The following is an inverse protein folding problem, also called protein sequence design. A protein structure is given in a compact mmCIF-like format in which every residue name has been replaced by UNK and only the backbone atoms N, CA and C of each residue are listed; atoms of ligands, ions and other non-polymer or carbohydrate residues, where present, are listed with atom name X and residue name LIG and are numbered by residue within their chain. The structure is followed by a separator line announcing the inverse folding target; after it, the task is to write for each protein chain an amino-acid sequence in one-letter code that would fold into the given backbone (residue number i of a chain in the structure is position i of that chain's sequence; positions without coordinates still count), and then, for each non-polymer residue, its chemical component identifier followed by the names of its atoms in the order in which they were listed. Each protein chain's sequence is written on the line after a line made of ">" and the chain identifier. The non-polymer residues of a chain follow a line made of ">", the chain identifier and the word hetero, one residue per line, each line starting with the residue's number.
data_IF_696634826176
#
_entry.id   IF_696634826176
#
_cell.length_a   1.000
_cell.length_b   1.000
_cell.length_c   1.000
_cell.angle_alpha   90.00
_cell.angle_beta   90.00
_cell.angle_gamma   90.00
#
_symmetry.space_group_name_H-M   'P 1'
#
loop_
_entity.id
_entity.type
_entity.pdbx_description
1 polymer ?
#
# COMPACT_ATOMS: atom_id res chain seq x y z
N UNK A 1 -26.80 -11.68 47.11
CA UNK A 1 -26.53 -12.13 45.73
C UNK A 1 -26.07 -10.61 45.14
N UNK A 2 -26.79 -9.50 45.65
CA UNK A 2 -26.79 -7.77 45.08
C UNK A 2 -25.19 -7.50 45.36
N UNK A 3 -24.64 -7.63 46.55
CA UNK A 3 -23.08 -7.57 46.69
C UNK A 3 -22.12 -7.90 45.74
N UNK A 4 -21.85 -9.11 45.63
CA UNK A 4 -21.16 -9.92 45.27
C UNK A 4 -21.23 -9.72 43.51
N UNK A 5 -22.45 -9.51 42.70
CA UNK A 5 -22.68 -9.18 41.67
C UNK A 5 -22.10 -7.08 41.58
N UNK A 6 -22.33 -6.37 42.60
CA UNK A 6 -21.73 -5.24 42.53
C UNK A 6 -20.45 -4.71 42.80
N UNK A 7 -19.48 -6.01 43.56
CA UNK A 7 -17.71 -6.23 43.89
C UNK A 7 -17.51 -6.69 42.48
N UNK A 8 -18.16 -7.19 41.30
CA UNK A 8 -17.68 -8.10 40.28
C UNK A 8 -17.80 -6.68 39.31
N UNK A 9 -19.08 -5.98 39.33
CA UNK A 9 -19.21 -4.41 38.06
C UNK A 9 -17.99 -3.88 38.53
N UNK A 10 -18.28 -3.42 39.77
CA UNK A 10 -16.58 -2.44 39.58
C UNK A 10 -15.33 -2.57 39.95
N UNK A 11 -15.28 -4.16 39.54
CA UNK A 11 -13.59 -4.36 39.50
C UNK A 11 -13.67 -4.02 38.13
N UNK A 12 -14.68 -4.98 37.07
CA UNK A 12 -14.50 -5.08 35.75
C UNK A 12 -14.37 -3.54 35.17
N UNK A 13 -15.39 -2.32 35.68
CA UNK A 13 -15.01 -1.15 35.51
C UNK A 13 -13.59 -0.28 35.68
N UNK A 14 -13.05 -0.78 36.69
CA UNK A 14 -11.79 -0.65 37.53
C UNK A 14 -10.61 -1.19 35.75
N UNK A 15 -11.01 -2.36 35.86
CA UNK A 15 -10.35 -3.25 34.65
C UNK A 15 -9.71 -2.54 33.33
N UNK A 16 -11.43 -1.85 33.03
CA UNK A 16 -11.45 -1.04 31.64
C UNK A 16 -10.66 -0.02 31.79
N UNK A 17 -11.01 0.66 33.39
CA UNK A 17 -10.20 2.54 33.30
C UNK A 17 -8.95 2.13 33.25
N UNK A 18 -8.52 1.48 34.00
CA UNK A 18 -7.09 1.53 34.18
C UNK A 18 -6.70 0.93 32.80
N UNK A 19 -7.07 -0.02 31.82
CA UNK A 19 -6.82 -0.48 30.62
C UNK A 19 -6.47 0.85 29.71
N UNK A 20 -7.67 1.80 29.66
CA UNK A 20 -7.45 3.03 28.76
C UNK A 20 -6.93 3.98 29.63
N UNK A 21 -6.14 3.64 30.58
CA UNK A 21 -5.20 4.84 30.96
C UNK A 21 -4.22 4.19 30.59
N UNK A 22 -3.81 3.09 30.51
CA UNK A 22 -2.39 2.49 29.85
C UNK A 22 -2.16 2.10 28.74
N UNK A 23 -3.49 2.88 27.82
CA UNK A 23 -3.45 3.27 26.51
C UNK A 23 -3.28 4.47 26.24
N UNK A 24 -3.57 5.56 26.44
CA UNK A 24 -3.56 7.14 27.14
C UNK A 24 -1.58 7.30 26.95
N UNK A 25 -1.34 6.73 28.28
CA UNK A 25 0.01 6.74 28.78
C UNK A 25 1.32 6.13 27.50
N UNK A 26 0.20 5.22 27.30
CA UNK A 26 1.35 4.90 25.48
C UNK A 26 0.79 5.65 24.35
N UNK A 27 0.14 6.05 24.30
CA UNK A 27 -0.04 7.46 23.12
C UNK A 27 0.82 8.52 23.21
N UNK A 28 0.88 8.45 24.44
CA UNK A 28 1.73 10.22 25.23
C UNK A 28 3.32 10.04 25.35
N UNK A 29 3.48 8.52 25.60
CA UNK A 29 5.02 8.52 24.96
C UNK A 29 5.55 8.47 23.84
N UNK A 30 4.72 7.86 23.05
CA UNK A 30 4.67 7.76 21.62
C UNK A 30 4.91 8.85 20.81
N UNK A 31 3.95 9.65 21.14
CA UNK A 31 3.69 11.20 20.75
C UNK A 31 5.18 12.19 21.36
N UNK A 32 5.18 11.96 22.23
CA UNK A 32 6.40 12.62 23.02
C UNK A 32 8.08 11.84 22.67
N UNK A 33 7.94 10.57 22.38
CA UNK A 33 9.29 10.07 21.49
C UNK A 33 9.18 10.44 20.02
N UNK A 34 8.04 10.69 18.90
CA UNK A 34 8.21 11.44 17.67
C UNK A 34 8.58 12.62 17.81
N UNK A 35 8.33 13.03 18.64
CA UNK A 35 8.77 15.10 18.92
C UNK A 35 9.82 15.21 19.13
N UNK A 36 10.65 14.22 20.44
CA UNK A 36 11.83 14.68 20.41
C UNK A 36 13.06 14.25 19.22
N UNK A 37 12.46 13.23 18.40
CA UNK A 37 13.09 12.85 17.17
C UNK A 37 12.84 13.88 16.52
N UNK A 38 11.81 14.19 16.22
CA UNK A 38 11.77 15.17 14.83
C UNK A 38 12.46 16.36 15.78
N UNK A 39 12.31 16.90 17.09
CA UNK A 39 13.38 17.97 17.72
C UNK A 39 14.91 17.60 17.28
N UNK A 40 15.46 16.46 17.86
CA UNK A 40 17.08 16.20 17.32
C UNK A 40 17.20 16.31 16.36
N UNK A 41 16.32 15.77 15.01
CA UNK A 41 16.69 15.78 13.35
C UNK A 41 17.04 17.05 13.17
N UNK A 42 15.68 18.17 13.33
CA UNK A 42 15.77 19.78 13.39
C UNK A 42 17.17 20.30 13.35
N UNK A 43 17.73 19.50 14.92
CA UNK A 43 18.63 20.05 15.53
C UNK A 43 20.09 19.71 14.63
N UNK A 44 19.59 17.99 14.43
CA UNK A 44 21.34 18.09 14.04
C UNK A 44 21.09 18.78 12.38
N UNK A 45 20.22 19.05 11.68
CA UNK A 45 20.20 19.75 10.33
C UNK A 45 20.88 21.08 10.34
N UNK A 46 20.38 21.61 11.55
CA UNK A 46 20.91 23.57 11.69
C UNK A 46 22.04 23.43 12.60
N UNK A 47 22.92 22.38 13.16
CA UNK A 47 24.65 21.92 13.57
C UNK A 47 25.33 21.80 12.60
N UNK A 48 24.70 20.77 11.71
CA UNK A 48 25.72 20.25 10.56
C UNK A 48 25.76 21.52 9.32
N UNK A 49 25.11 22.79 9.48
CA UNK A 49 24.98 23.00 8.40
C UNK A 49 24.21 22.33 6.79
N UNK A 50 23.47 21.19 7.27
CA UNK A 50 22.90 20.59 6.28
C UNK A 50 22.02 21.79 5.00
N UNK A 51 21.83 21.59 3.94
CA UNK A 51 21.22 22.16 2.67
C UNK A 51 19.82 22.15 3.36
N UNK A 52 18.97 24.05 2.95
CA UNK A 52 17.78 23.84 3.54
C UNK A 52 16.28 22.98 3.39
N UNK A 53 17.18 22.24 1.94
CA UNK A 53 15.94 21.37 1.28
C UNK A 53 15.73 20.16 2.26
N UNK A 54 16.56 19.92 2.82
CA UNK A 54 16.73 18.74 4.66
C UNK A 54 15.87 19.34 5.49
N UNK A 55 15.57 20.97 5.55
CA UNK A 55 15.50 21.11 6.70
C UNK A 55 13.60 21.62 6.22
N UNK A 56 12.77 20.80 6.59
CA UNK A 56 11.09 21.13 6.94
C UNK A 56 10.93 21.93 8.16
N UNK A 57 10.58 23.01 7.94
CA UNK A 57 10.01 23.55 9.45
C UNK A 57 9.03 23.06 9.72
N UNK A 58 8.37 23.47 10.90
CA UNK A 58 7.47 23.03 11.46
C UNK A 58 6.15 23.58 11.45
N UNK A 59 6.11 24.93 10.32
CA UNK A 59 5.62 25.55 9.68
C UNK A 59 4.71 24.84 8.21
N UNK A 60 5.84 24.73 7.33
CA UNK A 60 5.55 23.29 6.38
C UNK A 60 4.77 22.06 6.55
N UNK A 61 5.63 21.45 7.95
CA UNK A 61 4.49 20.65 7.68
C UNK A 61 3.20 20.72 8.67
N UNK A 62 2.92 21.62 9.38
CA UNK A 62 1.48 22.25 9.51
C UNK A 62 0.96 22.15 8.26
N UNK A 63 1.41 23.48 7.62
CA UNK A 63 0.78 23.84 6.31
C UNK A 63 0.55 22.47 5.39
N UNK A 64 1.34 21.26 5.00
CA UNK A 64 1.14 20.19 4.42
C UNK A 64 -0.16 19.19 4.63
N UNK A 65 -0.32 19.18 6.11
CA UNK A 65 -0.84 18.11 7.44
C UNK A 65 -2.53 19.15 6.71
N UNK A 66 -2.73 20.33 7.01
CA UNK A 66 -3.76 21.29 6.74
C UNK A 66 -4.25 20.66 5.33
N UNK A 67 -2.92 20.65 4.32
CA UNK A 67 -3.57 20.95 2.87
C UNK A 67 -3.79 19.41 2.36
N UNK A 68 -3.36 18.40 2.97
CA UNK A 68 -3.48 16.74 2.86
C UNK A 68 -5.20 16.22 3.14
N UNK A 69 -5.47 16.99 4.36
CA UNK A 69 -6.92 17.01 4.63
C UNK A 69 -8.06 17.56 3.76
N UNK A 70 -7.42 18.72 2.73
CA UNK A 70 -8.42 19.26 1.78
C UNK A 70 -9.41 18.20 1.03
N UNK A 71 -10.61 18.58 0.98
CA UNK A 71 -11.82 18.01 0.36
C UNK A 71 -11.45 18.47 -1.21
N UNK A 72 -11.70 19.60 -1.33
CA UNK A 72 -11.27 20.06 -2.96
C UNK A 72 -9.82 19.78 -3.69
N UNK A 73 -10.46 19.06 -4.57
CA UNK A 73 -8.98 18.02 -4.97
C UNK A 73 -7.99 18.81 -6.08
N UNK A 74 -9.06 19.82 -6.98
CA UNK A 74 -8.37 20.69 -7.60
C UNK A 74 -7.43 21.73 -7.02
N UNK A 75 -7.99 22.66 -6.08
CA UNK A 75 -7.76 23.36 -5.22
C UNK A 75 -6.01 22.47 -4.31
N UNK A 76 -6.24 21.32 -3.91
CA UNK A 76 -5.38 20.31 -3.61
C UNK A 76 -4.02 20.41 -4.41
N UNK A 77 -3.79 19.96 -5.67
CA UNK A 77 -3.29 19.40 -6.78
C UNK A 77 -2.49 20.54 -6.50
N UNK A 78 -3.74 22.13 -7.18
CA UNK A 78 -2.81 23.07 -7.48
C UNK A 78 -1.82 23.82 -6.40
N UNK A 79 -2.03 23.18 -4.86
CA UNK A 79 -1.09 23.78 -3.58
C UNK A 79 0.21 22.71 -3.96
N UNK A 80 -0.19 21.56 -3.88
CA UNK A 80 0.96 20.35 -4.27
C UNK A 80 2.14 20.90 -5.14
N UNK A 81 1.59 21.12 -6.64
CA UNK A 81 2.00 20.95 -7.76
C UNK A 81 3.14 23.06 -7.41
N UNK A 82 2.37 23.59 -6.83
CA UNK A 82 3.07 25.29 -6.43
C UNK A 82 4.23 25.03 -5.24
N UNK A 83 4.36 23.47 -4.24
CA UNK A 83 4.69 23.48 -3.61
C UNK A 83 6.17 22.50 -3.29
N UNK A 84 6.45 21.72 -4.35
CA UNK A 84 7.10 20.39 -4.97
C UNK A 84 8.88 21.16 -4.36
N UNK A 85 9.50 21.93 -4.72
CA UNK A 85 10.59 22.54 -4.47
C UNK A 85 10.43 22.40 -2.86
N UNK A 86 9.39 23.12 -1.67
CA UNK A 86 9.72 22.65 -0.31
C UNK A 86 9.88 21.55 0.01
N UNK A 87 9.32 20.54 -0.55
CA UNK A 87 8.99 19.61 0.19
C UNK A 87 9.50 18.18 -1.06
N UNK A 88 10.54 18.94 -1.76
CA UNK A 88 11.18 18.15 -2.58
C UNK A 88 11.58 16.61 -2.14
N UNK A 89 12.24 16.68 -0.65
CA UNK A 89 12.77 15.48 -0.58
C UNK A 89 12.01 15.02 0.92
N UNK A 90 10.46 15.44 0.78
CA UNK A 90 9.40 14.71 2.18
C UNK A 90 8.77 13.44 1.37
N UNK A 91 9.22 12.37 1.45
CA UNK A 91 7.96 11.64 1.19
C UNK A 91 6.48 11.01 0.90
N UNK A 92 6.10 11.94 2.25
CA UNK A 92 4.58 11.74 2.54
C UNK A 92 4.06 12.74 1.42
N UNK A 93 4.77 13.67 0.83
CA UNK A 93 4.33 14.51 0.27
C UNK A 93 4.28 14.14 -1.34
N UNK A 94 4.88 13.40 -1.84
CA UNK A 94 4.93 12.57 -3.04
C UNK A 94 4.01 11.70 -3.27
N UNK A 95 3.72 10.72 -2.10
CA UNK A 95 2.76 9.92 -2.05
C UNK A 95 1.31 10.80 -1.97
N UNK A 96 1.04 12.10 -1.65
CA UNK A 96 -0.24 12.56 -1.25
C UNK A 96 -0.41 12.51 -2.46
N UNK A 97 0.66 13.64 -3.29
CA UNK A 97 0.34 13.93 -4.83
C UNK A 97 -0.17 12.64 -6.03
N UNK A 98 0.45 11.81 -5.82
CA UNK A 98 0.01 10.38 -6.51
C UNK A 98 -1.13 10.16 -5.97
N UNK A 99 -2.12 10.21 -4.77
CA UNK A 99 -3.00 9.80 -4.75
C UNK A 99 -4.01 10.72 -5.18
N UNK A 100 -3.22 12.34 -5.32
CA UNK A 100 -4.58 13.05 -5.84
C UNK A 100 -4.31 13.34 -6.96
N UNK A 101 -3.59 12.74 -7.86
CA UNK A 101 -3.36 12.67 -9.23
C UNK A 101 -4.23 11.60 -9.58
N UNK A 102 -3.86 10.14 -9.20
CA UNK A 102 -4.94 9.38 -9.56
C UNK A 102 -6.58 9.27 -8.85
N UNK A 103 -6.83 10.48 -8.19
CA UNK A 103 -8.46 10.82 -7.89
C UNK A 103 -8.96 11.80 -9.19
N UNK A 104 -7.67 12.55 -9.89
CA UNK A 104 -8.33 13.18 -10.84
C UNK A 104 -8.29 12.51 -11.80
N UNK A 105 -7.70 11.25 -12.08
CA UNK A 105 -7.62 10.12 -13.22
C UNK A 105 -6.35 11.22 -14.11
N UNK A 106 -5.43 11.36 -13.49
CA UNK A 106 -4.03 12.22 -13.98
C UNK A 106 -2.85 10.88 -13.85
N UNK A 107 -3.26 9.85 -15.04
CA UNK A 107 -2.60 8.47 -14.62
C UNK A 107 -1.03 8.86 -14.68
N UNK A 108 -0.63 9.24 -15.79
CA UNK A 108 1.02 9.56 -16.27
C UNK A 108 1.63 10.40 -14.99
N UNK A 109 0.76 11.47 -14.30
CA UNK A 109 1.18 11.95 -13.44
C UNK A 109 1.48 11.23 -11.67
N UNK A 110 0.11 9.98 -11.85
CA UNK A 110 0.24 9.71 -10.42
C UNK A 110 1.75 8.71 -10.46
N UNK A 111 2.55 8.25 -11.84
CA UNK A 111 3.18 7.19 -11.85
C UNK A 111 4.44 7.93 -11.65
N UNK A 112 4.44 9.02 -12.01
CA UNK A 112 5.98 10.48 -12.00
C UNK A 112 5.89 10.62 -10.49
N UNK A 113 4.75 10.61 -9.67
CA UNK A 113 4.97 11.55 -8.38
C UNK A 113 5.31 9.79 -7.47
N UNK A 114 5.30 8.63 -8.19
CA UNK A 114 5.58 7.56 -7.34
C UNK A 114 6.84 7.50 -7.80
N UNK A 115 7.47 7.60 -8.80
CA UNK A 115 8.66 7.64 -9.16
C UNK A 115 9.69 8.76 -8.46
N UNK A 116 9.34 9.98 -8.26
CA UNK A 116 9.80 10.77 -7.82
C UNK A 116 10.00 10.56 -6.12
N UNK A 117 8.63 9.70 -5.41
CA UNK A 117 8.80 9.21 -4.04
C UNK A 117 10.00 7.93 -3.96
N UNK A 118 10.49 7.40 -4.92
CA UNK A 118 11.69 6.10 -4.55
C UNK A 118 12.75 6.66 -4.89
N UNK A 119 13.16 8.18 -5.21
CA UNK A 119 14.23 8.81 -5.76
C UNK A 119 14.50 9.43 -4.23
N UNK A 120 13.27 8.91 -3.58
CA UNK A 120 14.24 9.82 -2.15
C UNK A 120 14.39 8.58 -1.46
N UNK A 121 13.67 7.51 -1.08
CA UNK A 121 13.27 6.55 -0.52
C UNK A 121 14.84 5.52 -0.56
N UNK A 122 15.58 6.20 0.10
CA UNK A 122 17.18 5.52 -0.28
C UNK A 122 17.46 4.52 0.58
N UNK A 123 17.54 3.51 0.56
CA UNK A 123 17.74 2.16 1.54
C UNK A 123 17.01 2.50 2.93
N UNK A 124 15.65 2.37 2.96
CA UNK A 124 15.29 2.27 4.40
C UNK A 124 15.42 0.63 4.83
N UNK A 125 16.07 0.29 6.11
CA UNK A 125 16.53 -0.77 6.76
C UNK A 125 15.16 -1.65 7.11
N UNK A 126 13.96 -1.13 6.83
CA UNK A 126 12.60 -1.23 7.38
C UNK A 126 11.70 -1.63 6.21
N UNK A 127 10.79 -2.26 6.58
CA UNK A 127 9.33 -2.25 5.64
C UNK A 127 8.95 -0.70 5.61
N UNK A 128 8.80 -0.35 4.04
CA UNK A 128 7.56 0.81 4.15
C UNK A 128 6.57 0.59 3.62
N UNK A 129 5.78 0.98 4.51
CA UNK A 129 4.15 0.18 4.64
C UNK A 129 3.32 1.19 3.95
N UNK A 130 3.68 2.19 3.86
CA UNK A 130 3.05 3.54 3.52
C UNK A 130 3.61 3.67 1.65
N UNK A 131 4.06 3.22 1.40
CA UNK A 131 5.05 2.73 0.04
C UNK A 131 3.90 1.82 -0.39
N UNK A 132 4.46 0.29 0.39
CA UNK A 132 3.70 -0.56 -0.37
C UNK A 132 1.84 -0.92 -0.55
N UNK A 133 0.97 0.60 0.63
CA UNK A 133 -0.28 0.87 0.07
C UNK A 133 -0.59 1.87 -1.14
N UNK A 134 0.44 2.48 -1.26
CA UNK A 134 0.18 3.65 -2.27
C UNK A 134 0.24 2.96 -3.71
N UNK A 135 1.37 1.39 -3.81
CA UNK A 135 1.83 1.47 -5.06
C UNK A 135 0.39 0.49 -5.48
N UNK A 136 -0.37 -0.11 -5.22
CA UNK A 136 -2.32 -0.43 -6.85
C UNK A 136 -2.27 0.58 -6.96
N UNK A 137 -2.20 2.74 -6.42
CA UNK A 137 -2.93 3.09 -7.25
C UNK A 137 -1.84 3.52 -8.82
N UNK A 138 -0.64 3.30 -8.43
CA UNK A 138 0.46 3.12 -9.83
C UNK A 138 -0.48 1.63 -10.47
N UNK A 139 -0.15 0.80 -10.05
CA UNK A 139 -0.15 -0.36 -11.19
C UNK A 139 -1.85 -0.01 -11.73
N UNK A 140 -2.93 0.38 -11.22
CA UNK A 140 -3.76 0.66 -12.03
C UNK A 140 -3.80 1.66 -12.79
N UNK A 141 -3.19 3.26 -12.32
CA UNK A 141 -3.00 4.16 -12.81
C UNK A 141 -2.14 3.74 -14.69
N UNK A 142 -1.02 2.50 -14.34
CA UNK A 142 -0.43 1.55 -15.64
C UNK A 142 -1.29 1.08 -16.81
N UNK A 143 -2.59 0.35 -15.87
CA UNK A 143 -3.81 -0.10 -16.56
C UNK A 143 -4.20 1.40 -17.75
N UNK A 144 -4.58 1.93 -16.85
CA UNK A 144 -5.14 3.31 -17.52
C UNK A 144 -5.04 3.81 -18.56
N UNK A 145 -3.82 3.70 -18.98
CA UNK A 145 -2.72 4.57 -19.70
C UNK A 145 -2.65 3.78 -21.08
N UNK A 146 -3.27 2.53 -20.71
CA UNK A 146 -3.31 1.31 -21.67
C UNK A 146 -2.41 0.89 -22.77
N UNK A 147 -1.60 1.58 -22.24
CA UNK A 147 0.30 0.88 -22.47
C UNK A 147 0.55 -0.31 -22.15
N UNK A 148 0.50 -1.78 -23.14
CA UNK A 148 0.00 -3.13 -22.65
C UNK A 148 1.82 -2.96 -21.84
N UNK A 149 2.76 -2.63 -22.22
CA UNK A 149 4.10 -3.01 -22.07
C UNK A 149 4.54 -2.48 -20.17
N UNK A 150 4.43 -0.81 -20.73
CA UNK A 150 4.56 -0.20 -19.48
C UNK A 150 3.28 -1.23 -17.75
N UNK A 151 2.09 -1.15 -18.40
CA UNK A 151 1.04 -2.03 -17.68
C UNK A 151 1.50 -2.86 -16.72
N UNK A 152 2.02 -4.42 -17.80
CA UNK A 152 3.05 -5.44 -17.67
C UNK A 152 4.55 -4.98 -16.49
N UNK A 153 5.48 -3.75 -17.09
CA UNK A 153 6.72 -3.90 -16.34
C UNK A 153 5.42 -3.70 -15.06
N UNK A 154 5.14 -2.36 -14.81
CA UNK A 154 4.62 -1.82 -13.74
C UNK A 154 4.04 -2.52 -12.62
N UNK A 155 3.49 -3.98 -12.87
CA UNK A 155 2.23 -4.78 -12.74
C UNK A 155 3.18 -5.72 -12.19
N UNK A 156 4.38 -5.89 -12.44
CA UNK A 156 5.28 -7.37 -12.21
C UNK A 156 6.37 -6.56 -11.03
N UNK A 157 6.52 -5.41 -11.31
CA UNK A 157 7.79 -4.83 -10.28
C UNK A 157 6.80 -4.55 -8.92
N UNK A 158 6.02 -3.69 -9.51
CA UNK A 158 5.41 -3.38 -7.65
C UNK A 158 4.66 -4.03 -7.15
N UNK A 159 4.09 -5.12 -7.43
CA UNK A 159 3.89 -6.37 -7.30
C UNK A 159 5.06 -7.15 -6.22
N UNK A 160 5.99 -7.22 -6.53
CA UNK A 160 6.89 -7.74 -5.46
C UNK A 160 7.41 -6.75 -4.57
N UNK A 161 7.26 -5.50 -4.89
CA UNK A 161 7.42 -4.58 -3.82
C UNK A 161 6.75 -4.51 -3.09
N UNK A 162 5.14 -4.59 -3.40
CA UNK A 162 4.04 -4.37 -1.87
C UNK A 162 4.71 -6.07 -1.44
N UNK A 163 4.94 -6.71 -1.69
CA UNK A 163 4.54 -8.08 -0.98
C UNK A 163 5.95 -8.22 -0.03
N UNK A 164 6.98 -7.57 -0.58
CA UNK A 164 8.23 -7.52 0.16
C UNK A 164 8.03 -6.30 0.99
N UNK A 165 7.50 -5.41 1.61
CA UNK A 165 6.98 -4.23 2.41
C UNK A 165 6.11 -3.84 3.00
N UNK A 166 4.71 -4.76 1.99
CA UNK A 166 2.94 -5.02 3.22
C UNK A 166 3.53 -5.79 4.44
N UNK A 167 2.30 -5.21 5.64
CA UNK A 167 2.15 -5.54 6.84
C UNK A 167 1.92 -7.34 6.63
N UNK A 168 2.64 -8.01 7.67
CA UNK A 168 2.26 -9.40 7.39
C UNK A 168 0.70 -9.53 7.71
N UNK A 169 0.14 -8.98 8.10
CA UNK A 169 -1.40 -8.94 8.53
C UNK A 169 -2.60 -8.01 7.36
N UNK A 170 -1.57 -7.39 6.46
CA UNK A 170 -2.57 -7.14 5.49
C UNK A 170 -2.91 -7.99 3.80
N UNK A 171 -3.96 -8.70 4.48
CA UNK A 171 -4.19 -9.81 3.16
C UNK A 171 -4.98 -8.85 2.14
N UNK A 172 -5.70 -7.75 2.58
CA UNK A 172 -5.64 -6.84 1.29
C UNK A 172 -5.18 -6.94 0.40
N UNK A 173 -3.92 -6.39 0.55
CA UNK A 173 -3.32 -6.29 -0.34
C UNK A 173 -2.16 -7.47 -1.13
N UNK A 174 -1.96 -8.38 -0.57
CA UNK A 174 -1.33 -10.00 -0.71
C UNK A 174 -2.69 -10.30 -1.75
N UNK A 175 -4.33 -10.28 -1.83
CA UNK A 175 -5.39 -10.67 -2.31
C UNK A 175 -5.14 -9.81 -4.13
N UNK A 176 -4.88 -8.58 -3.49
CA UNK A 176 -4.95 -7.82 -4.59
C UNK A 176 -3.45 -7.95 -5.55
N UNK A 177 -2.43 -8.27 -5.07
CA UNK A 177 -1.61 -8.52 -5.85
C UNK A 177 -1.64 -10.16 -6.52
N UNK A 178 -2.42 -11.06 -5.87
CA UNK A 178 -3.00 -12.18 -6.45
C UNK A 178 -3.44 -12.12 -7.55
N UNK A 179 -4.84 -10.75 -7.81
CA UNK A 179 -5.34 -10.75 -8.64
C UNK A 179 -4.65 -10.23 -9.73
N UNK A 180 -3.24 -9.24 -9.21
CA UNK A 180 -2.35 -8.13 -10.71
C UNK A 180 -1.85 -9.65 -11.05
N UNK A 181 -1.52 -10.33 -10.46
CA UNK A 181 -0.55 -12.04 -11.20
C UNK A 181 -1.68 -12.76 -12.29
N UNK A 182 -2.93 -13.18 -11.36
CA UNK A 182 -3.59 -13.59 -12.51
C UNK A 182 -3.75 -12.43 -13.74
N UNK A 183 -3.83 -11.17 -13.84
CA UNK A 183 -4.40 -10.37 -14.66
C UNK A 183 -2.63 -10.28 -15.99
N UNK A 184 -1.75 -10.64 -15.11
CA UNK A 184 -0.52 -10.28 -15.80
C UNK A 184 -0.86 -12.02 -16.74
N UNK A 185 -1.08 -13.05 -16.03
CA UNK A 185 -1.09 -14.89 -16.55
C UNK A 185 -2.09 -14.74 -17.82
N UNK A 186 -3.31 -13.60 -17.91
CA UNK A 186 -4.10 -13.64 -19.23
C UNK A 186 -3.11 -12.73 -20.40
N UNK A 187 -2.44 -11.85 -20.00
CA UNK A 187 -2.05 -10.97 -20.92
C UNK A 187 -0.73 -11.48 -21.56
N UNK A 188 -0.09 -12.41 -20.71
CA UNK A 188 1.78 -13.08 -21.40
C UNK A 188 1.50 -14.52 -22.03
N UNK A 189 0.35 -15.09 -21.10
CA UNK A 189 0.45 -16.50 -20.69
C UNK A 189 1.18 -17.24 -19.98
N UNK A 190 2.50 -16.23 -19.13
CA UNK A 190 3.16 -17.49 -18.18
C UNK A 190 2.77 -17.95 -17.13
N UNK A 191 2.55 -19.19 -17.01
CA UNK A 191 2.09 -20.44 -16.09
C UNK A 191 2.81 -19.94 -14.13
N UNK A 192 4.04 -19.19 -14.39
CA UNK A 192 4.71 -18.48 -13.01
C UNK A 192 4.12 -17.90 -12.88
N UNK A 193 3.24 -16.88 -13.28
CA UNK A 193 2.34 -15.77 -12.39
C UNK A 193 1.16 -16.33 -12.08
N UNK A 194 0.43 -17.48 -13.07
CA UNK A 194 -0.45 -18.39 -12.46
C UNK A 194 0.04 -18.89 -10.81
N UNK A 195 1.11 -19.62 -11.04
CA UNK A 195 1.59 -20.19 -9.83
C UNK A 195 1.82 -19.12 -8.24
N UNK A 196 2.28 -18.33 -8.77
CA UNK A 196 2.02 -16.66 -7.73
C UNK A 196 0.87 -16.29 -6.94
N UNK A 197 -0.36 -16.39 -8.22
CA UNK A 197 -1.41 -15.77 -7.87
C UNK A 197 -2.00 -17.07 -6.62
N UNK A 198 -2.33 -18.29 -7.34
CA UNK A 198 -1.93 -19.36 -6.59
C UNK A 198 -1.70 -19.38 -4.90
N UNK A 199 -0.33 -19.06 -4.91
CA UNK A 199 0.46 -19.34 -4.00
C UNK A 199 0.08 -18.20 -3.40
N UNK A 200 -0.41 -17.47 -3.36
CA UNK A 200 -0.94 -16.04 -2.46
C UNK A 200 -2.08 -16.37 -2.11
N UNK A 201 -3.25 -16.48 -2.59
CA UNK A 201 -4.40 -17.03 -2.43
C UNK A 201 -4.41 -18.03 -1.19
N UNK A 202 -3.24 -19.27 -1.55
CA UNK A 202 -3.60 -19.93 -0.49
C UNK A 202 -2.64 -19.71 0.84
N UNK A 203 -2.09 -19.29 0.39
CA UNK A 203 -1.15 -18.53 1.88
C UNK A 203 -2.26 -17.63 2.83
N UNK A 204 -3.26 -16.76 2.28
CA UNK A 204 -4.28 -15.75 2.88
C UNK A 204 -5.15 -17.05 3.41
N UNK A 205 -5.78 -17.90 2.29
CA UNK A 205 -7.05 -18.84 3.39
C UNK A 205 -6.13 -19.61 4.60
N UNK A 206 -5.11 -19.61 4.73
CA UNK A 206 -4.16 -20.79 5.88
C UNK A 206 -4.00 -19.75 7.05
N UNK A 207 -3.79 -18.10 6.71
CA UNK A 207 -3.41 -17.02 7.86
C UNK A 207 -4.96 -16.38 8.41
N UNK A 208 -5.77 -16.59 7.53
CA UNK A 208 -6.90 -15.65 7.69
C UNK A 208 -7.80 -15.93 8.37
N UNK A 209 -8.75 -15.36 9.27
CA UNK A 209 -10.31 -15.53 10.14
C UNK A 209 -11.29 -16.24 9.58
N UNK A 210 -11.41 -17.27 9.62
CA UNK A 210 -13.35 -17.40 9.12
C UNK A 210 -13.93 -16.85 8.09
N UNK A 211 -14.20 -15.48 8.65
CA UNK A 211 -15.22 -14.89 8.11
C UNK A 211 -14.35 -13.77 6.57
N UNK A 212 -12.88 -14.14 6.75
CA UNK A 212 -12.44 -13.49 5.44
C UNK A 212 -11.98 -14.58 4.15
N UNK A 213 -12.06 -15.72 4.62
CA UNK A 213 -11.69 -17.18 3.82
C UNK A 213 -12.33 -17.12 2.75
N UNK A 214 -13.61 -16.93 2.76
CA UNK A 214 -14.49 -17.08 1.59
C UNK A 214 -14.09 -16.37 0.41
N UNK A 215 -14.01 -15.21 0.82
CA UNK A 215 -12.97 -14.27 -0.44
C UNK A 215 -12.25 -15.15 -1.09
N UNK A 216 -11.82 -15.84 -1.24
CA UNK A 216 -10.10 -16.33 -0.79
C UNK A 216 -10.15 -17.84 -1.19
N UNK A 217 -10.88 -18.33 -0.79
CA UNK A 217 -11.51 -19.63 -1.66
C UNK A 217 -12.14 -19.41 -2.53
N UNK A 218 -13.10 -18.15 -2.88
CA UNK A 218 -13.86 -18.37 -4.50
C UNK A 218 -12.66 -17.92 -5.10
N UNK A 219 -11.54 -17.18 -4.79
CA UNK A 219 -10.25 -16.39 -5.57
C UNK A 219 -10.07 -17.77 -6.13
N UNK A 220 -9.46 -18.30 -5.49
CA UNK A 220 -8.73 -19.84 -5.83
C UNK A 220 -9.33 -20.93 -6.94
N UNK A 221 -10.77 -20.81 -7.07
CA UNK A 221 -11.57 -21.49 -7.51
C UNK A 221 -11.32 -20.90 -8.92
N UNK A 222 -11.48 -19.53 -8.91
CA UNK A 222 -11.37 -18.73 -10.46
C UNK A 222 -9.89 -19.11 -10.86
N UNK A 223 -8.89 -19.22 -10.35
CA UNK A 223 -7.65 -19.62 -10.79
C UNK A 223 -7.68 -20.85 -11.35
N UNK A 224 -8.17 -22.29 -10.22
CA UNK A 224 -8.24 -23.32 -10.82
C UNK A 224 -9.39 -23.38 -12.16
N UNK A 225 -10.55 -22.66 -12.33
CA UNK A 225 -11.04 -22.87 -13.84
C UNK A 225 -10.28 -22.17 -15.30
N UNK A 226 -9.48 -20.92 -14.63
CA UNK A 226 -8.27 -20.36 -15.40
C UNK A 226 -7.42 -20.88 -16.43
N UNK A 227 -6.73 -21.98 -15.10
CA UNK A 227 -6.37 -22.74 -15.64
C UNK A 227 -6.87 -23.94 -16.40
N UNK A 228 -7.53 -24.83 -15.70
CA UNK A 228 -8.22 -25.71 -16.69
C UNK A 228 -8.86 -25.46 -18.09
N UNK A 229 -8.94 -24.14 -18.45
CA UNK A 229 -10.24 -23.55 -19.45
C UNK A 229 -8.30 -23.64 -20.45
N UNK A 230 -7.49 -23.25 -19.55
CA UNK A 230 -6.06 -22.79 -20.79
C UNK A 230 -5.34 -24.12 -20.79
N UNK A 231 -5.46 -25.05 -20.51
CA UNK A 231 -5.59 -26.17 -21.07
C UNK A 231 -6.43 -26.86 -22.30
N UNK A 232 -7.02 -27.05 -21.72
CA UNK A 232 -8.09 -27.49 -22.71
C UNK A 232 -8.03 -26.59 -23.97
N UNK A 233 -8.01 -25.14 -24.42
CA UNK A 233 -7.62 -24.68 -25.59
C UNK A 233 -6.29 -25.10 -26.23
N UNK A 234 -5.08 -25.51 -25.47
CA UNK A 234 -3.67 -25.85 -25.90
C UNK A 234 -3.85 -27.11 -26.47
N UNK A 235 -4.82 -27.97 -25.76
CA UNK A 235 -5.00 -28.90 -26.36
C UNK A 235 -6.02 -28.95 -27.57
N UNK A 236 -6.81 -28.02 -27.67
CA UNK A 236 -7.04 -28.32 -28.64
C UNK A 236 -6.75 -27.95 -30.30
N UNK A 237 -5.73 -26.73 -29.87
CA UNK A 237 -4.85 -25.98 -31.02
C UNK A 237 -4.37 -27.10 -31.26
N UNK A 238 -3.72 -28.17 -29.93
CA UNK A 238 -2.45 -28.64 -30.49
C UNK A 238 -2.84 -30.13 -31.72
N UNK A 239 -4.08 -30.57 -31.31
CA UNK A 239 -5.16 -31.33 -32.35
C UNK A 239 -5.35 -30.99 -33.43
N UNK A 240 -5.39 -29.51 -33.80
CA UNK A 240 -5.28 -28.90 -34.70
C UNK A 240 -4.39 -28.76 -36.08
N UNK A 241 -3.41 -28.52 -35.03
CA UNK A 241 -2.17 -28.50 -36.06
C UNK A 241 -1.80 -29.61 -36.61
N UNK A 242 -1.84 -31.09 -35.69
CA UNK A 242 -1.80 -32.53 -35.70
C UNK A 242 -2.60 -32.42 -37.08
N UNK A 243 -3.67 -32.17 -37.23
CA UNK A 243 -4.37 -32.71 -38.30
C UNK A 243 -4.11 -31.70 -39.49
N UNK A 244 -3.48 -30.71 -39.82
CA UNK A 244 -3.28 -29.97 -40.67
C UNK A 244 -1.96 -31.10 -41.61
N UNK A 245 -1.05 -31.84 -40.87
CA UNK A 245 -0.10 -32.85 -41.48
C UNK A 245 -0.13 -33.85 -41.95
#
# INVERSE_FOLDING_TARGET
>A
ASSYQNAVTQTDLQYLQDGWQLEDEEAQELHNSRKSTFEYMVDMVRENSLPGEYALNENAVNDFVEWKDKTNLTSKIQWLESNESTYEKFGPFWLELAKSYYESEEYDKCLDAIKKYEGISVKIFRKDYDYAEALPMAIVSAKEIRDKNVYIQTAREYSEVILSNADGENWALRYFVAQIYLDLYKQTGSKEYLQKAYDIALNNVNVLVESQKELNLAYLSDIQEVSVNKEAEDEDREKKEVKQY
#
